data_IF_587236389145
#
_entry.id   IF_587236389145
#
_cell.length_a   1.000
_cell.length_b   1.000
_cell.length_c   1.000
_cell.angle_alpha   90.00
_cell.angle_beta   90.00
_cell.angle_gamma   90.00
#
_symmetry.space_group_name_H-M   'P 1'
#
loop_
_entity.id
_entity.type
_entity.pdbx_description
1 polymer ?
#
# COMPACT_ATOMS: atom_id res chain seq x y z
N UNK A 1 -31.39 -5.15 -10.46
CA UNK A 1 -30.63 -6.52 -10.58
C UNK A 1 -29.47 -6.57 -11.66
N UNK A 2 -29.12 -5.15 -12.37
CA UNK A 2 -27.99 -5.35 -12.82
C UNK A 2 -26.89 -3.92 -12.01
N UNK A 3 -25.87 -3.69 -11.46
CA UNK A 3 -24.73 -3.12 -11.48
C UNK A 3 -23.68 -3.74 -10.24
N UNK A 4 -24.00 -4.59 -9.38
CA UNK A 4 -22.85 -4.74 -8.33
C UNK A 4 -21.61 -5.39 -9.63
N UNK A 5 -21.94 -5.05 -10.45
CA UNK A 5 -20.42 -6.04 -11.51
C UNK A 5 -19.00 -5.19 -11.95
N UNK A 6 -19.29 -3.82 -11.39
CA UNK A 6 -18.41 -2.79 -11.76
C UNK A 6 -16.76 -3.18 -10.71
N UNK A 7 -17.41 -3.18 -9.46
CA UNK A 7 -15.92 -4.21 -8.68
C UNK A 7 -15.43 -4.96 -8.80
N UNK A 8 -16.48 -5.74 -9.34
CA UNK A 8 -16.21 -7.70 -9.39
C UNK A 8 -14.96 -7.51 -10.48
N UNK A 9 -15.06 -6.78 -11.95
CA UNK A 9 -14.39 -7.65 -13.05
C UNK A 9 -13.33 -6.22 -12.54
N UNK A 10 -13.32 -5.61 -11.99
CA UNK A 10 -11.62 -4.78 -11.78
C UNK A 10 -10.75 -5.74 -10.73
N UNK A 11 -11.52 -6.12 -9.54
CA UNK A 11 -10.61 -7.64 -8.83
C UNK A 11 -10.30 -8.73 -9.48
N UNK A 12 -10.70 -9.40 -11.01
CA UNK A 12 -10.55 -10.34 -11.24
C UNK A 12 -9.28 -9.45 -12.46
N UNK A 13 -9.00 -8.69 -12.56
CA UNK A 13 -8.48 -8.35 -13.38
C UNK A 13 -6.68 -7.93 -12.33
N UNK A 14 -6.99 -7.95 -11.09
CA UNK A 14 -6.32 -7.87 -9.97
C UNK A 14 -5.94 -9.29 -9.84
N UNK A 15 -6.64 -9.96 -9.76
CA UNK A 15 -6.09 -11.80 -9.67
C UNK A 15 -5.05 -12.20 -10.71
N UNK A 16 -5.26 -11.83 -11.91
CA UNK A 16 -4.01 -12.20 -13.08
C UNK A 16 -2.78 -11.81 -12.66
N UNK A 17 -2.56 -10.88 -12.40
CA UNK A 17 -1.33 -9.88 -12.36
C UNK A 17 -0.36 -10.46 -11.25
N UNK A 18 -1.27 -10.98 -10.30
CA UNK A 18 -0.74 -11.69 -9.03
C UNK A 18 -0.03 -13.17 -9.13
N UNK A 19 -0.82 -13.71 -10.41
CA UNK A 19 -0.06 -15.61 -10.52
C UNK A 19 1.00 -15.52 -11.00
N UNK A 20 1.82 -13.99 -11.31
CA UNK A 20 2.97 -14.12 -12.26
C UNK A 20 3.91 -13.75 -11.25
N UNK A 21 3.69 -13.93 -9.46
CA UNK A 21 4.74 -13.99 -8.41
C UNK A 21 4.92 -15.10 -7.88
N UNK A 22 4.10 -16.26 -8.89
CA UNK A 22 4.59 -17.52 -7.85
C UNK A 22 5.65 -18.45 -8.16
N UNK A 23 6.99 -17.75 -9.05
CA UNK A 23 7.81 -18.11 -9.13
C UNK A 23 9.42 -17.94 -8.69
N UNK A 24 10.00 -17.73 -7.33
CA UNK A 24 10.93 -17.54 -6.62
C UNK A 24 10.96 -18.59 -5.36
N UNK A 25 12.01 -19.67 -6.13
CA UNK A 25 12.72 -20.25 -5.03
C UNK A 25 12.21 -20.90 -3.68
N UNK A 26 11.57 -22.28 -3.81
CA UNK A 26 12.33 -22.95 -2.79
C UNK A 26 13.66 -23.44 -2.65
N UNK A 27 14.44 -22.56 -1.14
CA UNK A 27 15.43 -22.89 -0.81
C UNK A 27 15.59 -23.19 0.38
N UNK A 28 16.79 -24.40 0.21
CA UNK A 28 16.73 -25.74 1.04
C UNK A 28 17.18 -25.04 3.22
N UNK A 29 16.19 -26.42 3.92
CA UNK A 29 16.66 -26.20 5.37
C UNK A 29 18.38 -26.83 5.07
N UNK A 30 19.55 -26.30 5.50
CA UNK A 30 20.52 -26.86 6.22
C UNK A 30 20.81 -26.89 7.68
N UNK A 31 20.50 -28.14 7.67
CA UNK A 31 20.58 -29.35 8.96
C UNK A 31 22.20 -28.83 9.50
N UNK A 32 22.14 -28.82 11.01
CA UNK A 32 23.28 -28.91 11.75
C UNK A 32 24.48 -29.54 11.80
N UNK A 33 25.66 -28.95 11.49
CA UNK A 33 26.54 -30.15 12.15
C UNK A 33 27.99 -29.85 12.65
N UNK A 34 28.33 -30.00 14.15
CA UNK A 34 29.18 -29.55 15.06
C UNK A 34 30.71 -30.57 15.23
N UNK A 35 31.61 -29.58 14.83
CA UNK A 35 33.04 -29.63 14.83
C UNK A 35 33.66 -28.97 15.50
N UNK A 36 34.40 -29.30 16.82
CA UNK A 36 35.00 -28.84 17.43
C UNK A 36 36.59 -28.66 16.59
N UNK A 37 37.61 -27.45 17.20
CA UNK A 37 39.06 -26.92 17.37
C UNK A 37 39.77 -25.43 17.48
N UNK A 38 40.19 -24.99 18.06
CA UNK A 38 41.21 -23.86 18.01
C UNK A 38 42.00 -23.63 17.01
N UNK A 39 42.01 -22.12 16.91
CA UNK A 39 43.77 -22.05 16.34
C UNK A 39 44.16 -20.42 16.57
N UNK A 40 44.62 -20.00 17.45
CA UNK A 40 45.10 -18.69 17.18
C UNK A 40 45.43 -17.84 16.07
N UNK A 41 45.19 -16.93 15.89
CA UNK A 41 46.34 -15.53 15.92
C UNK A 41 45.47 -13.91 15.29
N UNK A 42 46.16 -13.28 15.97
CA UNK A 42 45.72 -11.99 16.08
C UNK A 42 45.92 -10.98 15.12
N UNK A 43 45.21 -9.57 14.82
CA UNK A 43 45.94 -8.59 14.17
C UNK A 43 44.65 -7.53 13.92
N UNK A 44 44.72 -6.22 14.47
CA UNK A 44 44.44 -4.97 15.32
C UNK A 44 43.73 -4.42 14.09
N UNK A 45 42.71 -3.44 14.50
CA UNK A 45 42.67 -1.93 14.48
C UNK A 45 40.81 -1.67 14.61
N UNK A 46 41.02 -0.83 15.75
CA UNK A 46 40.18 0.71 15.66
C UNK A 46 38.85 0.96 15.70
N UNK A 47 38.19 1.31 16.97
CA UNK A 47 37.22 1.91 17.58
C UNK A 47 36.57 2.55 16.00
N UNK A 48 35.12 2.86 16.12
CA UNK A 48 34.26 4.14 16.64
C UNK A 48 33.06 3.84 17.17
N UNK A 49 32.77 4.71 17.97
CA UNK A 49 31.35 4.46 18.93
C UNK A 49 30.41 4.84 18.13
N UNK A 50 29.39 4.03 18.14
CA UNK A 50 28.00 4.14 17.48
C UNK A 50 27.11 4.40 18.78
N UNK A 51 27.04 5.94 19.08
CA UNK A 51 25.99 6.23 20.25
C UNK A 51 24.91 6.53 19.12
N UNK A 52 24.17 5.88 18.11
CA UNK A 52 23.38 5.81 17.62
C UNK A 52 21.98 5.58 18.76
N UNK A 53 21.07 6.97 19.47
CA UNK A 53 19.62 6.14 19.78
C UNK A 53 19.00 5.57 19.18
N UNK A 54 18.46 4.47 19.78
CA UNK A 54 17.61 3.54 19.13
C UNK A 54 16.53 4.37 18.36
N UNK A 55 16.67 4.94 17.55
CA UNK A 55 15.15 5.16 16.79
C UNK A 55 13.78 4.18 17.73
N UNK A 56 13.38 5.39 18.59
CA UNK A 56 12.03 4.71 19.13
C UNK A 56 10.90 4.56 17.92
N UNK A 57 10.72 3.21 17.34
CA UNK A 57 9.70 2.62 16.44
C UNK A 57 8.32 3.04 17.58
N UNK A 58 7.73 4.20 17.56
CA UNK A 58 6.92 3.95 18.13
C UNK A 58 6.01 3.40 16.90
N UNK A 59 4.95 2.36 17.68
CA UNK A 59 4.70 1.50 17.16
C UNK A 59 3.25 2.35 17.37
N UNK A 60 2.70 3.74 17.49
CA UNK A 60 2.08 4.81 17.31
C UNK A 60 0.84 3.88 16.54
N UNK A 61 -0.18 3.09 16.57
CA UNK A 61 -0.85 2.21 15.31
C UNK A 61 -1.80 3.86 14.64
N UNK A 62 -0.93 4.34 13.98
CA UNK A 62 -1.52 5.14 13.04
C UNK A 62 -3.09 5.02 12.37
N UNK A 63 -3.67 6.10 12.77
CA UNK A 63 -5.05 5.72 12.17
C UNK A 63 -5.42 5.75 10.69
N UNK A 64 -5.94 4.91 9.89
CA UNK A 64 -6.09 5.04 8.57
C UNK A 64 -5.72 6.03 7.93
N UNK A 65 -6.94 7.24 8.51
CA UNK A 65 -6.80 8.24 7.61
C UNK A 65 -5.00 9.32 7.67
N UNK A 66 -4.63 9.32 8.92
CA UNK A 66 -2.98 10.15 9.30
C UNK A 66 -2.03 9.07 8.06
N UNK A 67 -2.52 7.40 7.68
CA UNK A 67 -1.35 6.84 7.27
C UNK A 67 -1.50 7.30 5.86
N UNK A 68 -2.53 7.59 5.30
CA UNK A 68 -3.04 7.90 3.92
C UNK A 68 -2.56 9.48 3.97
N UNK A 69 -2.98 10.24 4.62
CA UNK A 69 -2.42 11.54 4.46
C UNK A 69 -1.10 11.79 4.04
N UNK A 70 0.12 11.28 5.31
CA UNK A 70 1.34 10.58 5.03
C UNK A 70 1.85 10.24 3.75
N UNK A 71 0.86 9.30 3.06
CA UNK A 71 1.34 8.90 1.86
C UNK A 71 1.23 9.79 0.48
N UNK A 72 0.01 10.73 0.96
CA UNK A 72 -0.31 11.54 -0.17
C UNK A 72 1.03 12.59 -0.02
N UNK A 73 1.39 13.05 1.30
CA UNK A 73 2.49 13.96 1.73
C UNK A 73 3.75 13.38 0.78
N UNK A 74 4.45 12.05 1.22
CA UNK A 74 5.61 11.60 0.47
C UNK A 74 5.24 11.94 -1.40
N UNK A 75 4.36 11.22 -1.60
CA UNK A 75 3.97 11.20 -3.07
C UNK A 75 4.20 12.91 -3.63
N UNK A 76 3.59 13.56 -3.35
CA UNK A 76 4.06 15.51 -3.15
C UNK A 76 5.23 15.43 -3.59
N UNK A 77 6.05 15.37 -2.19
CA UNK A 77 7.48 15.23 -2.33
C UNK A 77 8.50 14.80 -3.33
N UNK A 78 7.61 13.30 -3.51
CA UNK A 78 9.08 12.64 -4.56
C UNK A 78 8.55 12.84 -6.08
N UNK A 79 7.34 13.80 -6.23
CA UNK A 79 6.71 13.73 -7.75
C UNK A 79 6.90 15.65 -7.83
N UNK A 80 7.25 16.29 -6.65
CA UNK A 80 7.37 17.84 -6.82
C UNK A 80 5.75 18.32 -7.49
N UNK A 81 4.83 17.58 -6.92
CA UNK A 81 3.57 17.87 -7.55
C UNK A 81 2.18 18.01 -6.25
N UNK A 82 1.20 18.66 -6.45
CA UNK A 82 0.15 18.94 -5.75
C UNK A 82 -1.29 18.29 -5.85
N UNK A 83 -1.62 17.59 -4.68
CA UNK A 83 -3.40 16.64 -5.17
C UNK A 83 -3.93 17.41 -6.59
N UNK A 84 -4.25 17.32 -7.76
CA UNK A 84 -4.73 17.83 -8.29
C UNK A 84 -6.21 17.01 -8.46
N UNK A 85 -6.96 16.36 -7.60
CA UNK A 85 -8.21 15.89 -7.54
C UNK A 85 -8.39 16.40 -6.28
N UNK A 86 -9.82 16.55 -5.88
CA UNK A 86 -11.04 16.33 -5.23
C UNK A 86 -11.85 15.48 -5.09
N UNK A 87 -12.21 14.36 -4.18
CA UNK A 87 -12.88 13.35 -3.99
C UNK A 87 -13.62 13.40 -3.37
N UNK A 88 -15.51 13.47 -3.38
CA UNK A 88 -16.22 13.50 -2.44
C UNK A 88 -17.02 11.75 -2.11
N UNK A 89 -16.39 11.43 -0.66
CA UNK A 89 -17.13 10.13 -0.44
C UNK A 89 -17.87 10.36 0.74
N UNK A 90 -19.12 9.66 0.68
CA UNK A 90 -19.94 9.45 1.79
C UNK A 90 -19.72 11.19 2.83
N UNK A 91 -19.72 11.63 2.32
CA UNK A 91 -19.74 13.42 2.73
C UNK A 91 -18.16 13.89 3.02
N UNK A 92 -17.49 12.91 3.29
CA UNK A 92 -15.86 13.25 3.07
C UNK A 92 -15.06 13.60 2.02
N UNK A 93 -14.56 14.45 2.52
CA UNK A 93 -13.65 15.55 1.08
C UNK A 93 -11.79 14.49 0.97
N UNK A 94 -11.93 14.32 0.20
CA UNK A 94 -10.11 13.92 0.11
C UNK A 94 -9.18 14.57 -1.35
N UNK A 95 -7.88 14.91 -0.75
CA UNK A 95 -7.31 15.77 -1.68
C UNK A 95 -6.12 14.95 -2.48
N UNK A 96 -6.27 14.12 -3.80
CA UNK A 96 -5.14 13.25 -4.26
C UNK A 96 -4.59 13.71 -5.23
N UNK A 97 -3.71 13.18 -6.16
CA UNK A 97 -2.98 12.92 -7.10
C UNK A 97 -3.48 11.85 -8.25
N UNK A 98 -4.47 12.16 -9.16
CA UNK A 98 -5.09 11.17 -10.36
C UNK A 98 -3.82 10.16 -10.83
N UNK A 99 -2.88 10.23 -11.14
CA UNK A 99 -1.81 9.64 -11.20
C UNK A 99 -1.45 8.20 -10.57
N UNK A 100 -0.95 8.56 -9.42
CA UNK A 100 -1.61 6.93 -8.55
C UNK A 100 -2.87 6.72 -8.43
N UNK A 101 -3.76 7.28 -8.52
CA UNK A 101 -5.08 6.46 -8.70
C UNK A 101 -5.52 5.79 -10.26
N UNK A 102 -5.12 6.63 -11.01
CA UNK A 102 -4.89 6.05 -12.38
C UNK A 102 -4.93 4.50 -12.58
N UNK A 103 -3.57 4.24 -12.09
CA UNK A 103 -2.60 3.46 -12.29
C UNK A 103 -2.80 2.02 -11.57
N UNK A 104 -3.73 2.38 -10.40
CA UNK A 104 -4.37 1.70 -9.85
C UNK A 104 -5.92 1.29 -9.68
N UNK A 105 -6.82 1.92 -10.57
CA UNK A 105 -8.02 1.58 -10.89
C UNK A 105 -8.38 2.15 -12.04
N UNK A 106 -9.00 1.47 -13.08
CA UNK A 106 -9.81 1.60 -14.67
C UNK A 106 -10.70 2.54 -14.26
N UNK A 107 -11.64 2.17 -12.89
CA UNK A 107 -13.24 2.86 -12.87
C UNK A 107 -12.20 4.40 -12.84
N UNK A 108 -11.41 4.83 -11.36
CA UNK A 108 -11.07 5.99 -11.48
C UNK A 108 -10.81 6.47 -13.00
N UNK A 109 -9.58 5.94 -13.71
CA UNK A 109 -8.97 6.16 -14.81
C UNK A 109 -10.11 7.18 -15.76
N UNK A 110 -11.03 6.25 -15.88
CA UNK A 110 -12.07 6.44 -16.62
C UNK A 110 -12.78 7.95 -16.42
N UNK A 111 -13.16 7.87 -14.97
CA UNK A 111 -13.57 8.94 -14.14
C UNK A 111 -12.91 10.52 -13.88
N UNK A 112 -11.74 10.15 -13.82
CA UNK A 112 -10.79 10.97 -13.65
C UNK A 112 -10.42 12.32 -14.88
N UNK A 113 -10.66 11.52 -15.94
CA UNK A 113 -10.11 12.01 -17.27
C UNK A 113 -10.90 13.40 -17.55
N UNK A 114 -9.79 14.46 -17.70
CA UNK A 114 -10.67 15.74 -17.64
C UNK A 114 -11.38 16.34 -16.63
N UNK A 115 -11.78 15.58 -15.66
CA UNK A 115 -12.07 16.51 -14.48
C UNK A 115 -11.19 17.19 -12.89
N UNK A 116 -11.20 17.70 -12.32
CA UNK A 116 -10.50 17.81 -11.10
C UNK A 116 -11.20 17.76 -9.83
N UNK A 117 -12.77 17.55 -9.98
CA UNK A 117 -13.52 17.11 -8.94
C UNK A 117 -14.86 16.16 -9.01
N UNK A 118 -14.69 14.78 -8.28
CA UNK A 118 -15.50 13.87 -8.63
C UNK A 118 -16.32 13.48 -7.39
N UNK A 119 -17.75 13.17 -7.04
CA UNK A 119 -18.20 12.86 -6.11
C UNK A 119 -18.65 11.65 -6.16
N UNK A 120 -18.26 10.14 -5.22
CA UNK A 120 -18.68 9.13 -5.42
C UNK A 120 -19.54 8.74 -4.83
N UNK A 121 -20.46 9.08 -5.25
CA UNK A 121 -22.25 8.85 -4.79
C UNK A 121 -23.02 7.31 -5.02
N UNK A 122 -24.24 6.70 -4.13
CA UNK A 122 -24.94 5.65 -4.61
C UNK A 122 -24.71 5.72 -6.57
N UNK A 123 -25.02 4.61 -6.88
CA UNK A 123 -25.07 2.98 -5.97
C UNK A 123 -23.63 2.38 -5.88
N UNK A 124 -22.81 3.54 -5.60
CA UNK A 124 -21.19 2.71 -5.31
C UNK A 124 -21.24 2.67 -3.21
N UNK A 125 -21.74 1.84 -3.06
CA UNK A 125 -22.12 1.61 -1.51
C UNK A 125 -20.74 1.57 -0.81
N UNK A 126 -19.92 2.57 -0.89
CA UNK A 126 -18.35 2.71 -0.29
C UNK A 126 -18.14 3.81 0.63
N UNK A 127 -18.00 3.56 1.49
CA UNK A 127 -17.99 4.29 3.10
C UNK A 127 -16.60 5.07 2.83
N UNK A 128 -16.61 6.30 3.44
CA UNK A 128 -15.33 7.18 3.57
C UNK A 128 -14.27 5.79 4.39
N UNK A 129 -14.14 5.19 5.13
CA UNK A 129 -13.28 4.43 5.33
C UNK A 129 -12.75 3.74 4.80
N UNK A 130 -13.59 2.71 3.65
CA UNK A 130 -13.19 1.92 3.19
C UNK A 130 -12.20 2.15 2.24
N UNK A 131 -13.02 3.70 1.86
CA UNK A 131 -12.38 4.55 0.43
C UNK A 131 -10.82 4.93 0.61
N UNK A 132 -10.59 5.03 2.46
CA UNK A 132 -9.20 5.53 2.73
C UNK A 132 -8.01 4.63 2.20
N UNK A 133 -8.88 3.13 2.73
CA UNK A 133 -7.85 2.07 2.79
C UNK A 133 -7.59 1.80 1.55
N UNK A 134 -8.41 1.88 0.67
CA UNK A 134 -8.49 1.47 -1.02
C UNK A 134 -7.42 2.38 -1.64
N UNK A 135 -7.83 3.73 -1.58
CA UNK A 135 -6.94 4.71 -1.54
C UNK A 135 -5.40 4.71 -1.53
N UNK A 136 -5.55 4.45 -0.27
CA UNK A 136 -4.10 3.99 0.53
C UNK A 136 -3.38 3.06 -0.20
N UNK A 137 -3.94 2.19 -0.44
CA UNK A 137 -3.04 1.21 -1.18
C UNK A 137 -2.91 1.82 -2.75
N UNK A 138 -3.43 2.71 -3.27
CA UNK A 138 -2.98 3.31 -4.61
C UNK A 138 -2.07 4.21 -4.28
N UNK A 139 -1.17 4.72 -3.56
CA UNK A 139 -0.51 4.75 -3.02
C UNK A 139 0.64 3.99 -2.33
N UNK A 140 0.76 2.47 -2.25
CA UNK A 140 1.87 1.66 -1.83
C UNK A 140 1.50 1.18 -0.97
N UNK A 141 0.16 1.61 -0.17
CA UNK A 141 -0.08 0.59 1.32
C UNK A 141 -0.06 -0.85 0.97
N UNK A 142 0.58 -1.78 1.94
CA UNK A 142 -0.01 -3.01 1.98
C UNK A 142 -1.26 -3.00 2.39
N UNK A 143 -2.30 -3.64 1.71
CA UNK A 143 -3.54 -4.41 1.98
C UNK A 143 -3.14 -5.69 2.94
N UNK A 144 -3.73 -6.12 3.88
CA UNK A 144 -3.57 -8.28 4.25
C UNK A 144 -5.09 -8.17 3.85
N UNK A 145 -4.94 -9.06 3.11
CA UNK A 145 -6.66 -9.70 2.95
C UNK A 145 -6.80 -10.43 4.42
N UNK A 146 -8.12 -10.08 4.49
CA UNK A 146 -8.33 -11.28 5.46
C UNK A 146 -10.15 -12.09 5.13
N UNK A 147 -10.93 -13.22 5.37
CA UNK A 147 -12.37 -13.83 5.31
C UNK A 147 -13.42 -12.04 5.52
N UNK A 148 -12.52 -11.26 6.31
CA UNK A 148 -13.62 -10.11 6.94
C UNK A 148 -13.57 -9.20 5.74
N UNK A 149 -12.74 -8.76 4.89
CA UNK A 149 -12.06 -7.60 4.46
C UNK A 149 -12.65 -7.83 2.68
N UNK A 150 -12.87 -9.34 2.48
CA UNK A 150 -13.57 -9.85 0.87
C UNK A 150 -15.29 -10.13 0.84
N UNK A 151 -15.63 -9.27 -0.10
CA UNK A 151 -16.98 -9.59 -0.34
C UNK A 151 -17.09 -10.93 -1.16
N UNK A 152 -17.94 -12.27 -0.55
CA UNK A 152 -17.89 -13.61 -1.73
C UNK A 152 -18.62 -12.71 -3.25
N UNK A 153 -18.13 -13.51 -4.43
CA UNK A 153 -18.90 -12.75 -5.97
C UNK A 153 -19.94 -13.73 -6.30
#
# INVERSE_FOLDING_TARGET
HKHIIILSSTLSLWKIKMKRWTNLGFVDTIYEEEDYVDHSSSFSSSSSSLSGSPKRHTNLSKSPSMELQSRVHKWSLANNSKPDVLLHVGGTRFHLHKDPLSRSSGYLKRHLTGINELTLSPPLNITAETFTLVTAFCYGAHIQLTPFNVVPL
#
